data_IF_671251171743
#
_entry.id   IF_671251171743
#
_cell.length_a   1.000
_cell.length_b   1.000
_cell.length_c   1.000
_cell.angle_alpha   90.00
_cell.angle_beta   90.00
_cell.angle_gamma   90.00
#
_symmetry.space_group_name_H-M   'P 1'
#
loop_
_entity.id
_entity.type
_entity.pdbx_description
1 polymer ?
#
# COMPACT_ATOMS: atom_id res chain seq x y z
N UNK A 1 -15.50 -26.07 -79.17
CA UNK A 1 -14.29 -25.94 -78.24
C UNK A 1 -14.71 -24.71 -77.44
N UNK A 2 -15.93 -23.30 -76.90
CA UNK A 2 -15.79 -22.59 -75.94
C UNK A 2 -16.07 -22.97 -75.14
N UNK A 3 -16.90 -23.42 -75.06
CA UNK A 3 -17.15 -24.05 -73.27
C UNK A 3 -16.14 -25.14 -72.26
N UNK A 4 -15.40 -25.56 -73.16
CA UNK A 4 -14.07 -26.13 -71.87
C UNK A 4 -13.00 -25.10 -71.51
N UNK A 5 -12.85 -23.89 -72.84
CA UNK A 5 -12.28 -22.94 -72.16
C UNK A 5 -12.41 -22.35 -71.15
N UNK A 6 -13.95 -22.06 -71.37
CA UNK A 6 -14.48 -20.81 -70.00
C UNK A 6 -14.50 -21.71 -68.75
N UNK A 7 -14.34 -23.18 -68.35
CA UNK A 7 -14.55 -23.80 -67.28
C UNK A 7 -13.04 -23.76 -66.82
N UNK A 8 -12.22 -23.96 -67.72
CA UNK A 8 -10.82 -23.62 -67.00
C UNK A 8 -10.08 -22.41 -66.62
N UNK A 9 -10.97 -21.19 -67.21
CA UNK A 9 -10.20 -20.13 -66.56
C UNK A 9 -11.03 -19.88 -65.01
N UNK A 10 -12.35 -20.43 -65.08
CA UNK A 10 -13.06 -20.04 -63.89
C UNK A 10 -12.40 -20.62 -62.56
N UNK A 11 -12.47 -22.29 -63.28
CA UNK A 11 -11.41 -23.22 -62.01
C UNK A 11 -10.27 -22.46 -61.74
N UNK A 12 -9.09 -22.08 -62.84
CA UNK A 12 -8.05 -20.87 -62.31
C UNK A 12 -8.04 -20.14 -61.27
N UNK A 13 -9.16 -18.98 -61.58
CA UNK A 13 -9.36 -17.68 -60.85
C UNK A 13 -10.05 -18.28 -59.50
N UNK A 14 -10.89 -19.11 -59.44
CA UNK A 14 -11.57 -20.03 -57.83
C UNK A 14 -10.07 -20.71 -57.41
N UNK A 15 -9.23 -21.09 -57.54
CA UNK A 15 -7.54 -21.65 -57.22
C UNK A 15 -6.90 -20.75 -56.84
N UNK A 16 -6.91 -19.54 -57.60
CA UNK A 16 -6.36 -17.94 -57.09
C UNK A 16 -6.71 -17.64 -56.14
N UNK A 17 -7.98 -17.34 -55.56
CA UNK A 17 -8.62 -16.66 -54.55
C UNK A 17 -8.77 -17.45 -53.33
N UNK A 18 -8.05 -18.49 -53.19
CA UNK A 18 -7.76 -19.64 -52.08
C UNK A 18 -6.72 -19.52 -51.91
N UNK A 19 -6.09 -18.40 -52.01
CA UNK A 19 -4.36 -18.44 -51.61
C UNK A 19 -3.63 -17.34 -51.13
N UNK A 20 -5.16 -16.50 -50.97
CA UNK A 20 -4.67 -15.03 -50.78
C UNK A 20 -5.41 -15.01 -48.76
N UNK A 21 -6.21 -16.05 -48.57
CA UNK A 21 -6.87 -16.28 -47.38
C UNK A 21 -5.76 -17.12 -46.38
N UNK A 22 -4.94 -17.26 -46.95
CA UNK A 22 -3.66 -17.46 -45.68
C UNK A 22 -3.42 -16.33 -44.94
N UNK A 23 -4.62 -16.24 -43.84
CA UNK A 23 -4.24 -15.35 -42.57
C UNK A 23 -2.82 -15.30 -42.43
N UNK A 24 -1.87 -14.13 -42.13
CA UNK A 24 -0.75 -14.02 -41.17
C UNK A 24 -1.42 -14.75 -40.07
N UNK A 25 -0.66 -15.68 -39.28
CA UNK A 25 -0.88 -16.25 -38.25
C UNK A 25 -0.33 -14.79 -37.32
N UNK A 26 -1.77 -14.09 -36.45
CA UNK A 26 -1.21 -13.26 -35.49
C UNK A 26 -0.57 -14.02 -34.78
N UNK A 27 0.72 -13.82 -34.33
CA UNK A 27 1.84 -14.06 -33.50
C UNK A 27 0.97 -13.16 -32.64
N UNK A 28 0.10 -13.41 -31.74
CA UNK A 28 0.34 -12.87 -30.59
C UNK A 28 1.82 -13.46 -29.63
N UNK A 29 2.70 -12.54 -29.33
CA UNK A 29 3.81 -12.57 -28.53
C UNK A 29 2.71 -12.05 -27.39
N UNK A 30 2.32 -13.43 -26.60
CA UNK A 30 2.31 -13.49 -25.49
C UNK A 30 3.27 -13.54 -24.32
N UNK A 31 4.17 -12.60 -24.41
CA UNK A 31 5.15 -12.58 -23.33
C UNK A 31 3.89 -12.89 -22.34
N UNK A 32 4.35 -13.63 -21.28
CA UNK A 32 3.91 -13.78 -19.70
C UNK A 32 4.21 -12.19 -19.30
N UNK A 33 2.66 -11.73 -18.34
CA UNK A 33 2.92 -10.83 -18.09
C UNK A 33 4.11 -10.70 -16.98
N UNK A 34 4.99 -9.55 -16.61
CA UNK A 34 5.95 -9.97 -15.60
C UNK A 34 4.99 -9.28 -14.45
N UNK A 35 5.22 -10.07 -12.82
CA UNK A 35 4.47 -9.96 -12.31
C UNK A 35 5.18 -9.31 -11.14
N UNK A 36 4.67 -8.69 -10.24
CA UNK A 36 6.03 -8.11 -9.03
C UNK A 36 5.05 -8.44 -7.73
N UNK A 37 5.74 -8.28 -6.62
CA UNK A 37 4.82 -8.13 -5.47
C UNK A 37 6.06 -7.41 -4.28
N UNK A 38 4.77 -6.13 -3.38
CA UNK A 38 5.53 -5.89 -2.32
C UNK A 38 4.52 -5.96 -1.25
N UNK A 39 5.14 -6.11 0.14
CA UNK A 39 4.61 -5.84 0.77
C UNK A 39 4.38 -4.77 1.45
N UNK A 40 3.40 -4.18 1.33
CA UNK A 40 3.19 -3.02 1.78
C UNK A 40 3.16 -2.40 3.36
N UNK A 41 2.87 -2.98 4.22
CA UNK A 41 3.13 -3.20 5.19
C UNK A 41 5.01 -2.51 5.85
N UNK A 42 5.80 -3.91 5.49
CA UNK A 42 6.86 -3.74 5.30
C UNK A 42 7.59 -2.64 4.74
N UNK A 43 7.44 -2.37 3.67
CA UNK A 43 7.69 -0.80 2.88
C UNK A 43 7.12 0.78 3.58
N UNK A 44 5.86 0.49 4.33
CA UNK A 44 5.22 1.61 4.86
C UNK A 44 5.77 1.38 6.22
N UNK A 45 6.34 0.97 7.07
CA UNK A 45 6.71 0.96 7.51
C UNK A 45 8.58 1.51 7.91
N UNK A 46 9.12 1.13 6.92
CA UNK A 46 10.33 1.00 6.71
C UNK A 46 10.25 3.32 5.90
N UNK A 47 9.65 3.25 5.00
CA UNK A 47 9.38 4.72 4.65
C UNK A 47 8.77 5.57 5.80
N UNK A 48 8.28 5.36 6.72
CA UNK A 48 7.59 6.18 8.08
C UNK A 48 9.19 6.00 8.94
N UNK A 49 10.10 5.56 9.28
CA UNK A 49 11.21 5.49 10.07
C UNK A 49 12.41 6.48 9.10
N UNK A 50 12.43 5.99 7.75
CA UNK A 50 13.47 7.04 6.94
C UNK A 50 12.90 8.66 7.19
N UNK A 51 11.58 8.91 7.47
CA UNK A 51 11.05 10.06 7.46
C UNK A 51 10.90 10.55 9.19
N UNK A 52 11.66 10.07 9.49
CA UNK A 52 11.31 10.06 11.13
C UNK A 52 10.12 10.32 11.89
N UNK A 53 8.99 10.16 11.00
CA UNK A 53 7.78 10.43 11.60
C UNK A 53 7.04 9.40 12.66
N UNK A 54 7.61 8.13 12.80
CA UNK A 54 7.32 7.20 13.91
C UNK A 54 7.93 8.05 14.99
N UNK A 55 9.44 8.01 14.39
CA UNK A 55 9.91 9.10 16.51
C UNK A 55 9.26 9.79 16.90
N UNK A 56 8.97 10.90 16.20
CA UNK A 56 8.13 12.20 16.29
C UNK A 56 6.67 11.69 16.83
N UNK A 57 5.99 10.67 16.04
CA UNK A 57 4.72 10.34 16.95
C UNK A 57 5.25 9.50 18.39
N UNK A 58 6.21 9.15 18.14
CA UNK A 58 6.38 8.37 19.84
C UNK A 58 7.46 8.91 20.97
N UNK A 59 7.80 10.20 20.44
CA UNK A 59 7.91 11.55 21.28
C UNK A 59 6.71 12.24 21.85
N UNK A 60 5.72 12.58 20.99
CA UNK A 60 4.67 13.23 21.09
C UNK A 60 3.70 12.57 22.08
N UNK A 61 3.48 10.96 21.81
CA UNK A 61 2.66 9.91 23.05
C UNK A 61 3.56 9.97 24.06
N UNK A 62 5.41 10.07 24.13
CA UNK A 62 5.78 10.15 25.91
C UNK A 62 5.35 11.41 26.30
N UNK A 63 5.45 12.16 26.02
CA UNK A 63 4.86 13.58 26.38
C UNK A 63 3.68 14.08 26.87
N UNK A 64 2.60 13.46 26.06
CA UNK A 64 1.17 13.06 26.61
C UNK A 64 1.43 12.15 27.58
N UNK A 65 1.84 10.74 27.67
CA UNK A 65 2.10 10.14 28.77
C UNK A 65 2.26 10.84 30.13
N UNK A 66 3.13 11.64 30.05
CA UNK A 66 3.69 12.48 30.81
C UNK A 66 3.41 13.57 31.71
N UNK A 67 2.02 14.21 30.93
CA UNK A 67 1.55 14.53 31.53
C UNK A 67 0.02 14.73 32.00
N UNK A 68 0.07 13.06 31.38
CA UNK A 68 -1.14 12.21 32.50
C UNK A 68 -0.51 11.76 33.70
N UNK A 69 0.63 11.07 33.60
CA UNK A 69 1.25 10.55 34.85
C UNK A 69 1.39 11.47 36.23
N UNK A 70 1.01 12.47 36.40
CA UNK A 70 0.73 13.02 37.79
C UNK A 70 -0.88 12.27 38.14
N UNK A 71 -1.83 12.35 37.57
CA UNK A 71 -2.99 12.56 37.27
C UNK A 71 -3.13 10.78 38.31
N UNK A 72 -2.69 9.91 37.41
CA UNK A 72 -2.53 8.66 37.16
C UNK A 72 -1.97 8.01 38.71
N UNK A 73 -0.61 8.72 39.05
CA UNK A 73 0.00 8.25 40.59
C UNK A 73 -1.51 9.03 41.43
N UNK A 74 -1.83 9.92 41.22
CA UNK A 74 -3.04 10.51 42.68
C UNK A 74 -4.25 9.45 42.31
N UNK A 75 -4.74 8.89 41.33
CA UNK A 75 -5.82 8.18 41.75
C UNK A 75 -5.43 6.92 41.88
N UNK A 76 -3.98 6.29 41.23
CA UNK A 76 -3.49 5.13 42.00
C UNK A 76 -3.57 5.11 43.77
N UNK A 77 -2.86 6.37 44.40
CA UNK A 77 -2.43 6.68 45.49
C UNK A 77 -4.01 6.72 46.06
N UNK A 78 -5.11 7.25 45.81
CA UNK A 78 -6.07 7.53 46.51
C UNK A 78 -6.52 5.71 46.60
N UNK A 79 -6.84 5.04 45.64
CA UNK A 79 -7.28 3.64 45.47
C UNK A 79 -6.95 3.00 46.65
N UNK A 80 -5.22 3.26 46.26
CA UNK A 80 -4.82 2.36 47.10
C UNK A 80 -4.77 2.83 49.24
N UNK A 81 -5.35 3.87 49.37
CA UNK A 81 -5.83 4.29 50.20
C UNK A 81 -7.30 4.23 50.60
N UNK A 82 -8.02 3.13 49.75
CA UNK A 82 -9.53 3.12 50.17
C UNK A 82 -10.98 4.01 49.56
N UNK A 83 -10.03 5.29 49.18
CA UNK A 83 -10.91 6.61 48.78
C UNK A 83 -11.98 6.56 47.24
N UNK A 84 -12.22 5.26 46.68
CA UNK A 84 -12.62 4.91 45.55
C UNK A 84 -14.10 5.84 46.03
N UNK A 85 -14.42 5.34 46.60
CA UNK A 85 -16.00 5.99 46.66
C UNK A 85 -16.19 7.69 47.17
N UNK A 86 -15.02 8.39 47.18
CA UNK A 86 -15.41 9.33 47.33
C UNK A 86 -15.22 10.64 46.21
N UNK A 87 -15.90 11.65 46.50
CA UNK A 87 -15.98 12.39 45.39
C UNK A 87 -14.86 13.10 44.39
N UNK A 88 -13.27 13.15 45.08
CA UNK A 88 -12.85 13.67 45.17
C UNK A 88 -12.07 12.62 44.21
N UNK A 89 -12.11 11.26 44.74
CA UNK A 89 -11.60 10.24 43.34
C UNK A 89 -12.26 10.07 41.98
N UNK A 90 -13.35 10.11 42.21
CA UNK A 90 -14.35 9.97 41.07
C UNK A 90 -14.17 11.54 40.24
N UNK A 91 -13.99 12.53 40.56
CA UNK A 91 -13.27 13.66 39.65
C UNK A 91 -12.53 13.67 39.43
N UNK A 92 -11.38 13.08 39.98
CA UNK A 92 -9.78 12.56 39.35
C UNK A 92 -10.04 11.57 38.04
N UNK A 93 -10.55 10.79 38.20
CA UNK A 93 -11.04 9.93 37.16
C UNK A 93 -11.43 10.39 35.95
N UNK A 94 -12.73 10.77 36.29
CA UNK A 94 -13.16 11.98 35.21
C UNK A 94 -12.10 12.71 34.47
N UNK A 95 -11.48 13.68 35.00
CA UNK A 95 -10.30 14.53 34.50
C UNK A 95 -9.09 13.40 33.77
N UNK A 96 -8.73 12.46 34.36
CA UNK A 96 -7.85 11.81 33.96
C UNK A 96 -8.58 11.37 32.43
N UNK A 97 -9.76 10.78 32.30
CA UNK A 97 -10.62 10.38 31.31
C UNK A 97 -10.42 11.36 30.65
N UNK A 98 -11.13 12.80 30.16
CA UNK A 98 -10.91 13.71 30.13
C UNK A 98 -9.72 14.44 28.96
N UNK A 99 -8.35 13.86 29.81
CA UNK A 99 -7.15 14.63 29.31
C UNK A 99 -6.88 13.78 28.58
N UNK A 100 -6.54 12.17 28.60
CA UNK A 100 -6.65 11.13 27.62
C UNK A 100 -7.30 11.20 26.55
N UNK A 101 -8.76 11.36 26.90
CA UNK A 101 -9.50 11.50 25.51
C UNK A 101 -8.97 12.90 24.24
N UNK A 102 -8.69 13.76 24.92
CA UNK A 102 -8.06 15.26 24.76
C UNK A 102 -6.81 14.52 23.91
N UNK A 103 -5.59 14.21 24.81
CA UNK A 103 -4.34 14.29 23.62
C UNK A 103 -4.90 13.00 22.82
N UNK A 104 -5.85 11.96 23.05
CA UNK A 104 -5.64 10.71 21.92
C UNK A 104 -5.75 11.08 20.87
N UNK A 105 -7.11 12.44 20.70
CA UNK A 105 -7.68 12.66 19.98
C UNK A 105 -6.60 13.94 19.10
N UNK A 106 -6.13 14.69 19.59
CA UNK A 106 -4.60 15.72 19.49
C UNK A 106 -3.38 15.00 18.40
N UNK A 107 -3.49 13.64 19.18
CA UNK A 107 -2.34 12.77 18.48
C UNK A 107 -2.67 12.18 17.01
N UNK A 108 -4.21 11.70 17.02
CA UNK A 108 -4.96 11.00 15.93
C UNK A 108 -4.92 12.14 14.82
N UNK A 109 -5.59 13.39 15.28
CA UNK A 109 -5.57 14.51 14.32
C UNK A 109 -4.43 15.14 13.94
N UNK A 110 -3.46 15.31 14.21
CA UNK A 110 -1.96 15.14 13.91
C UNK A 110 -1.39 14.40 13.06
N UNK A 111 -1.41 13.19 13.12
CA UNK A 111 -0.41 11.94 12.88
C UNK A 111 -1.21 11.35 11.69
N UNK A 112 -3.00 11.41 11.65
CA UNK A 112 -4.07 10.54 10.48
C UNK A 112 -3.24 11.21 9.33
N UNK A 113 -3.40 12.50 9.21
CA UNK A 113 -3.11 13.05 7.75
C UNK A 113 -1.54 12.96 7.35
N UNK A 114 -0.42 12.82 8.43
CA UNK A 114 0.80 12.35 8.00
C UNK A 114 0.52 10.72 6.93
N UNK A 115 0.37 10.33 7.99
CA UNK A 115 0.19 8.63 7.65
C UNK A 115 -0.60 8.40 6.31
N UNK A 116 -1.68 9.20 5.71
CA UNK A 116 -2.61 9.33 4.80
C UNK A 116 -1.86 9.66 3.55
N UNK A 117 -0.86 10.77 3.86
CA UNK A 117 -0.13 11.34 3.13
C UNK A 117 0.98 10.32 2.93
N UNK A 118 1.78 9.89 3.56
CA UNK A 118 2.30 8.88 3.40
C UNK A 118 2.22 7.92 2.44
N UNK A 119 0.77 6.75 2.53
CA UNK A 119 0.79 6.13 2.38
C UNK A 119 0.20 6.48 0.34
N UNK A 120 -0.41 7.68 0.38
CA UNK A 120 -0.39 8.32 -1.05
C UNK A 120 0.71 8.24 -1.82
N UNK A 121 1.92 8.66 -1.05
CA UNK A 121 3.01 8.49 -1.69
C UNK A 121 3.73 7.48 -2.30
N UNK A 122 3.38 6.61 -1.46
CA UNK A 122 3.95 5.29 -1.46
C UNK A 122 3.55 4.48 -2.90
N UNK A 123 1.88 4.51 -2.67
CA UNK A 123 0.89 4.37 -3.90
C UNK A 123 1.68 4.68 -5.24
N UNK A 124 1.92 6.66 -5.23
CA UNK A 124 2.71 6.46 -6.54
C UNK A 124 3.44 6.31 -7.17
N UNK A 125 4.70 6.07 -5.57
CA UNK A 125 5.97 5.35 -5.98
C UNK A 125 5.83 4.30 -6.42
N UNK A 126 5.18 3.32 -6.07
CA UNK A 126 4.89 1.76 -6.48
C UNK A 126 4.11 2.01 -8.17
N UNK A 127 3.72 2.99 -8.22
CA UNK A 127 3.09 2.97 -9.67
C UNK A 127 4.12 3.57 -10.74
N UNK A 128 4.83 4.20 -10.24
CA UNK A 128 6.57 4.63 -11.10
C UNK A 128 7.05 3.52 -11.03
N UNK A 129 7.25 3.11 -9.88
CA UNK A 129 8.47 1.90 -9.89
C UNK A 129 8.26 0.82 -10.99
N UNK A 130 6.91 0.37 -11.10
CA UNK A 130 6.11 -0.36 -11.26
C UNK A 130 6.63 -0.48 -13.23
N UNK A 131 6.22 0.83 -13.99
CA UNK A 131 6.52 1.49 -15.00
C UNK A 131 7.95 1.39 -15.45
N UNK A 132 8.79 2.19 -14.41
CA UNK A 132 10.46 1.86 -15.10
C UNK A 132 10.73 0.13 -15.11
N UNK A 133 10.26 -0.26 -14.46
CA UNK A 133 10.93 -2.06 -14.60
C UNK A 133 9.97 -3.14 -15.06
N UNK A 134 8.87 -2.09 -16.08
CA UNK A 134 8.00 -2.56 -17.09
C UNK A 134 7.52 -3.93 -16.12
N UNK A 135 6.76 -3.82 -14.97
CA UNK A 135 6.19 -4.68 -14.49
C UNK A 135 4.36 -4.22 -14.79
N UNK A 136 4.02 -5.68 -15.37
CA UNK A 136 2.67 -5.39 -15.87
C UNK A 136 1.43 -5.76 -14.83
N UNK A 137 2.11 -6.06 -13.55
CA UNK A 137 1.31 -6.57 -12.46
C UNK A 137 1.86 -6.47 -10.92
N UNK A 138 1.38 -5.18 -10.57
CA UNK A 138 1.96 -5.33 -8.98
C UNK A 138 0.79 -6.14 -7.92
N UNK A 139 1.55 -6.84 -7.23
CA UNK A 139 0.80 -7.36 -5.67
C UNK A 139 0.84 -6.64 -4.74
N UNK A 140 -0.12 -6.91 -3.71
CA UNK A 140 0.18 -6.27 -2.30
C UNK A 140 -0.10 -7.30 -1.80
N UNK A 141 0.47 -7.49 -0.25
CA UNK A 141 0.33 -8.18 0.74
C UNK A 141 -1.46 -8.59 1.19
N UNK A 142 -1.90 -7.61 1.15
CA UNK A 142 -3.53 -7.96 1.42
C UNK A 142 -4.47 -8.84 0.75
N UNK A 143 -3.35 -9.66 -0.51
CA UNK A 143 -4.04 -9.89 -1.40
C UNK A 143 -3.84 -11.53 -1.64
N UNK A 144 -2.16 -11.77 -1.51
CA UNK A 144 -1.26 -12.66 -1.57
C UNK A 144 -1.48 -13.93 -0.35
N UNK A 145 -2.23 -14.92 -0.73
CA UNK A 145 -1.44 -16.01 0.31
C UNK A 145 -0.09 -16.49 0.11
N UNK A 146 0.45 -16.64 -1.36
CA UNK A 146 1.73 -17.24 -0.80
C UNK A 146 2.57 -16.41 -2.45
N UNK A 147 3.97 -16.04 -2.07
CA UNK A 147 4.40 -15.48 -3.25
C UNK A 147 5.84 -16.23 -2.74
N UNK A 148 6.76 -16.48 -4.35
CA UNK A 148 7.69 -17.09 -4.55
C UNK A 148 8.77 -16.09 -4.30
N UNK A 149 9.88 -16.42 -3.58
CA UNK A 149 10.99 -15.28 -3.34
C UNK A 149 11.49 -14.28 -4.88
N UNK A 150 11.37 -15.07 -5.81
CA UNK A 150 11.69 -14.31 -6.94
C UNK A 150 10.67 -13.27 -7.58
N UNK A 151 9.54 -13.34 -7.17
CA UNK A 151 8.45 -12.33 -7.10
C UNK A 151 8.28 -11.03 -6.31
N UNK A 152 9.31 -11.08 -4.88
CA UNK A 152 9.01 -10.09 -3.80
C UNK A 152 10.20 -9.39 -4.48
N UNK A 153 9.61 -8.05 -4.74
CA UNK A 153 10.37 -6.87 -5.11
C UNK A 153 10.26 -5.71 -3.29
N UNK A 154 9.63 -6.03 -2.85
CA UNK A 154 9.71 -5.44 -1.37
C UNK A 154 11.39 -4.67 -0.90
N UNK A 155 12.19 -4.76 -0.87
CA UNK A 155 13.05 -4.64 -0.76
C UNK A 155 14.06 -3.56 -1.36
N UNK A 156 14.08 -3.83 -3.19
CA UNK A 156 13.96 -3.10 -4.28
C UNK A 156 13.19 -2.10 -4.29
N UNK A 157 11.99 -1.89 -3.92
CA UNK A 157 10.89 -1.04 -3.86
C UNK A 157 11.31 0.07 -2.60
N UNK A 158 11.75 -0.69 -1.30
CA UNK A 158 11.97 0.68 -0.32
C UNK A 158 13.14 1.45 -0.98
N UNK A 159 14.21 0.65 -1.57
CA UNK A 159 15.35 1.21 -1.65
C UNK A 159 15.40 2.82 -2.81
N UNK A 160 14.22 2.12 -3.58
CA UNK A 160 13.89 3.19 -4.55
C UNK A 160 13.15 4.06 -4.11
N UNK A 161 12.06 3.98 -3.21
CA UNK A 161 10.98 4.56 -2.98
C UNK A 161 12.17 5.70 -1.51
N UNK A 162 12.83 5.32 -1.05
CA UNK A 162 13.62 6.47 -0.24
C UNK A 162 14.54 7.39 -1.02
N UNK A 163 15.41 6.46 -2.24
CA UNK A 163 15.87 7.07 -3.35
C UNK A 163 15.35 8.65 -3.75
N UNK A 164 13.78 8.72 -3.97
CA UNK A 164 13.21 9.54 -4.36
C UNK A 164 12.12 10.18 -3.68
N UNK A 165 11.78 9.59 -2.40
CA UNK A 165 11.15 10.78 -1.88
C UNK A 165 11.47 12.27 -0.74
N UNK A 166 11.28 12.81 -1.49
CA UNK A 166 11.77 14.24 -0.83
C UNK A 166 10.38 14.81 -0.18
N UNK A 167 9.81 15.22 0.75
CA UNK A 167 8.75 15.80 1.54
C UNK A 167 8.71 17.08 1.50
#
# INVERSE_FOLDING_TARGET
MKKRTIITTVLAMFLLMTILSAGTPFSASSSQPVIGFIDFDIAGQQFLESKNLMEEYQADAEYYNGLLKPLEDEIIRMRNAGEESSKSYQLKVNEYSLQKDKFTTQLQEKYTVQFEKVNEKLLALAEEYAKINNIDVLITNKVAVYIADDYDLTQDFIEFANSRAEF
#
